data_IF_640268330447
#
_entry.id   IF_640268330447
#
_cell.length_a   1.000
_cell.length_b   1.000
_cell.length_c   1.000
_cell.angle_alpha   90.00
_cell.angle_beta   90.00
_cell.angle_gamma   90.00
#
_symmetry.space_group_name_H-M   'P 1'
#
loop_
_entity.id
_entity.type
_entity.pdbx_description
1 polymer ?
#
# COMPACT_ATOMS: atom_id res chain seq x y z
N UNK A 1 29.69 22.48 19.49
CA UNK A 1 30.00 21.89 21.12
C UNK A 1 29.82 20.44 20.60
N UNK A 2 30.84 19.96 20.64
CA UNK A 2 31.50 18.43 20.74
C UNK A 2 31.37 17.83 21.96
N UNK A 3 30.23 16.95 22.35
CA UNK A 3 30.64 15.91 23.46
C UNK A 3 30.90 14.75 23.31
N UNK A 4 32.37 14.62 23.52
CA UNK A 4 33.34 13.46 23.49
C UNK A 4 32.04 12.16 24.49
N UNK A 5 31.50 10.87 23.69
CA UNK A 5 31.52 9.80 24.47
C UNK A 5 32.67 8.48 24.10
N UNK A 6 32.99 8.13 24.84
CA UNK A 6 34.34 7.05 24.22
C UNK A 6 32.95 5.77 24.57
N UNK A 7 33.92 4.78 23.43
CA UNK A 7 33.39 3.36 22.95
C UNK A 7 32.05 2.48 23.98
N UNK A 8 31.28 2.39 23.12
CA UNK A 8 30.72 1.27 23.06
C UNK A 8 29.98 0.89 21.45
N UNK A 9 31.37 -0.40 20.96
CA UNK A 9 30.94 -0.74 19.50
C UNK A 9 29.19 -1.33 19.88
N UNK A 10 28.49 -0.73 19.72
CA UNK A 10 27.22 -1.42 18.99
C UNK A 10 26.93 -0.60 17.24
N UNK A 11 27.53 -1.63 16.14
CA UNK A 11 26.94 -0.84 15.03
C UNK A 11 25.29 -0.81 15.00
N UNK A 12 24.89 0.77 15.77
CA UNK A 12 23.79 0.96 15.48
C UNK A 12 23.81 1.61 14.13
N UNK A 13 23.10 0.59 13.29
CA UNK A 13 22.64 1.45 12.04
C UNK A 13 22.26 2.98 12.22
N UNK A 14 22.77 3.50 11.58
CA UNK A 14 22.27 5.02 11.55
C UNK A 14 21.07 5.23 10.87
N UNK A 15 20.27 5.25 11.81
CA UNK A 15 18.57 5.37 11.41
C UNK A 15 18.46 6.99 10.99
N UNK A 16 18.85 6.86 9.31
CA UNK A 16 19.11 8.02 8.71
C UNK A 16 17.23 8.59 7.92
N UNK A 17 16.78 10.08 8.82
CA UNK A 17 15.57 10.29 8.45
C UNK A 17 15.57 10.45 6.80
N UNK A 18 14.24 10.61 6.55
CA UNK A 18 14.09 10.97 5.52
C UNK A 18 14.31 11.89 4.68
N UNK A 19 14.45 12.91 5.55
CA UNK A 19 14.38 14.41 5.37
C UNK A 19 16.32 14.82 5.02
N UNK A 20 17.43 13.62 6.29
CA UNK A 20 19.19 13.85 6.19
C UNK A 20 19.02 13.16 4.31
N UNK A 21 18.44 12.07 4.26
CA UNK A 21 18.53 11.85 2.31
C UNK A 21 18.43 13.26 1.81
N UNK A 22 17.67 13.60 1.90
CA UNK A 22 16.84 14.96 0.80
C UNK A 22 17.83 15.60 0.76
N UNK A 23 18.67 16.00 1.99
CA UNK A 23 19.95 17.08 1.72
C UNK A 23 21.00 16.83 1.14
N UNK A 24 21.37 15.00 1.57
CA UNK A 24 22.77 14.42 0.82
C UNK A 24 21.93 14.16 -0.44
N UNK A 25 21.19 14.07 -1.04
CA UNK A 25 20.84 14.01 -2.73
C UNK A 25 21.01 14.84 -3.69
N UNK A 26 21.44 14.65 -4.64
CA UNK A 26 21.93 15.26 -6.05
C UNK A 26 21.46 14.89 -7.31
N UNK A 27 20.81 15.53 -8.14
CA UNK A 27 20.73 15.15 -9.49
C UNK A 27 21.33 14.48 -10.19
N UNK A 28 21.77 13.77 -10.36
CA UNK A 28 22.81 12.75 -11.47
C UNK A 28 23.06 13.78 -12.83
N UNK A 29 21.81 14.26 -13.24
CA UNK A 29 22.48 15.12 -14.70
C UNK A 29 23.25 16.54 -14.24
N UNK A 30 22.25 17.25 -13.31
CA UNK A 30 22.36 18.45 -13.44
C UNK A 30 23.41 18.72 -12.16
N UNK A 31 23.87 17.83 -11.09
CA UNK A 31 24.90 18.09 -9.79
C UNK A 31 24.71 18.85 -9.10
N UNK A 32 23.08 19.16 -8.74
CA UNK A 32 22.93 19.67 -7.81
C UNK A 32 21.78 19.76 -6.91
N UNK A 33 21.90 19.95 -5.83
CA UNK A 33 21.11 19.50 -4.61
C UNK A 33 19.48 20.13 -4.67
N UNK A 34 19.13 19.42 -3.66
CA UNK A 34 17.72 19.99 -3.41
C UNK A 34 17.39 21.18 -2.68
N UNK A 35 16.84 21.88 -3.16
CA UNK A 35 16.74 23.16 -2.09
C UNK A 35 15.79 23.78 -1.83
N UNK A 36 14.54 24.19 -2.94
CA UNK A 36 13.77 24.77 -2.64
C UNK A 36 12.30 23.77 -2.97
N UNK A 37 12.66 22.16 -3.60
CA UNK A 37 11.98 21.45 -3.78
C UNK A 37 11.75 20.26 -2.05
N UNK A 38 12.71 20.76 -1.46
CA UNK A 38 12.95 19.52 -0.49
C UNK A 38 11.53 19.94 0.44
N UNK A 39 10.85 20.99 0.49
CA UNK A 39 9.81 21.17 1.49
C UNK A 39 8.66 20.78 0.92
N UNK A 40 8.44 20.81 -0.88
CA UNK A 40 7.66 20.24 -1.32
C UNK A 40 7.62 18.86 -1.37
N UNK A 41 8.62 17.86 -1.18
CA UNK A 41 9.03 16.15 -1.64
C UNK A 41 8.36 15.76 0.02
N UNK A 42 9.04 16.48 1.39
CA UNK A 42 8.74 16.20 2.17
C UNK A 42 6.67 16.33 2.68
N UNK A 43 6.45 17.31 1.60
CA UNK A 43 4.87 17.79 2.03
C UNK A 43 4.28 16.58 1.47
N UNK A 44 4.78 15.97 0.31
CA UNK A 44 4.11 15.13 -0.43
C UNK A 44 4.09 13.77 -0.25
N UNK A 45 5.04 13.69 0.61
CA UNK A 45 5.75 11.69 1.55
C UNK A 45 4.76 12.02 2.55
N UNK A 46 4.24 13.76 3.15
CA UNK A 46 3.76 13.02 4.72
C UNK A 46 1.86 13.16 4.06
N UNK A 47 1.80 13.79 3.21
CA UNK A 47 0.69 13.42 2.44
C UNK A 47 -0.18 12.52 2.25
N UNK A 48 1.00 11.50 0.57
CA UNK A 48 0.76 10.68 0.79
C UNK A 48 0.41 9.09 1.75
N UNK A 49 1.66 9.13 2.86
CA UNK A 49 1.74 8.45 3.94
C UNK A 49 0.41 8.51 4.77
N UNK A 50 -0.17 9.69 5.00
CA UNK A 50 -0.69 9.84 6.30
C UNK A 50 -2.07 9.86 6.20
N UNK A 51 -2.74 10.27 5.31
CA UNK A 51 -4.66 10.30 5.26
C UNK A 51 -4.48 8.45 5.24
N UNK A 52 -3.99 8.14 3.79
CA UNK A 52 -4.21 6.79 3.38
C UNK A 52 -3.96 5.62 4.30
N UNK A 53 -2.90 6.01 5.30
CA UNK A 53 -2.43 5.26 6.47
C UNK A 53 -3.53 5.14 7.23
N UNK A 54 -3.91 6.40 7.77
CA UNK A 54 -5.13 6.19 9.15
C UNK A 54 -6.21 5.96 8.96
N UNK A 55 -6.96 6.22 7.55
CA UNK A 55 -8.41 5.86 7.14
C UNK A 55 -8.03 4.19 6.70
N UNK A 56 -7.12 3.93 6.38
CA UNK A 56 -6.90 2.29 6.26
C UNK A 56 -7.36 1.59 7.55
N UNK A 57 -6.16 1.86 8.90
CA UNK A 57 -6.25 1.89 9.75
C UNK A 57 -8.12 1.94 10.60
N UNK A 58 -8.08 2.71 10.31
CA UNK A 58 -10.00 2.72 11.14
C UNK A 58 -10.98 1.89 10.42
N UNK A 59 -10.90 2.23 9.31
CA UNK A 59 -11.79 0.73 8.67
C UNK A 59 -11.55 -0.91 9.31
N UNK A 60 -9.94 -0.96 9.53
CA UNK A 60 -9.66 -2.49 9.65
C UNK A 60 -9.99 -2.48 11.24
N UNK A 61 -9.92 -1.60 12.01
CA UNK A 61 -10.03 -1.44 12.88
C UNK A 61 -11.52 -1.62 13.40
N UNK A 62 -12.16 -1.25 12.28
CA UNK A 62 -14.18 -0.92 12.92
C UNK A 62 -14.39 -2.29 12.31
N UNK A 63 -13.83 -2.91 11.64
CA UNK A 63 -13.84 -4.59 11.13
C UNK A 63 -13.63 -5.14 12.33
N UNK A 64 -12.68 -5.64 13.01
CA UNK A 64 -12.59 -5.73 14.09
C UNK A 64 -13.41 -6.09 15.23
N UNK A 65 -13.63 -4.86 15.82
CA UNK A 65 -14.56 -4.23 16.62
C UNK A 65 -15.96 -5.27 16.07
N UNK A 66 -16.41 -5.04 14.88
CA UNK A 66 -17.62 -5.69 14.50
C UNK A 66 -17.46 -6.82 14.13
N UNK A 67 -16.18 -7.99 14.12
CA UNK A 67 -15.94 -9.26 13.82
C UNK A 67 -15.18 -9.93 14.85
N UNK A 68 -15.71 -9.98 16.51
CA UNK A 68 -14.68 -10.14 17.44
C UNK A 68 -14.02 -11.93 17.24
N UNK A 69 -14.42 -12.61 16.71
CA UNK A 69 -13.95 -13.68 16.27
C UNK A 69 -12.48 -13.81 15.16
N UNK A 70 -12.67 -12.83 14.34
CA UNK A 70 -11.28 -12.37 13.67
C UNK A 70 -10.54 -11.70 14.38
N UNK A 71 -11.05 -10.72 15.35
CA UNK A 71 -9.95 -10.12 16.29
C UNK A 71 -9.50 -11.21 17.35
N UNK A 72 -10.06 -12.29 17.61
CA UNK A 72 -9.11 -13.19 18.71
C UNK A 72 -8.14 -13.64 18.19
N UNK A 73 -8.79 -14.24 16.94
CA UNK A 73 -7.45 -15.01 16.19
C UNK A 73 -6.63 -14.40 15.48
N UNK A 74 -6.34 -12.81 15.59
CA UNK A 74 -5.05 -12.02 14.48
C UNK A 74 -4.42 -11.67 16.22
N UNK A 75 -5.35 -11.96 17.13
CA UNK A 75 -5.00 -11.91 18.33
C UNK A 75 -3.89 -12.89 19.31
N UNK A 76 -4.51 -14.16 18.88
CA UNK A 76 -3.72 -15.22 18.93
C UNK A 76 -2.44 -15.68 18.52
N UNK A 77 -2.13 -15.18 16.93
CA UNK A 77 -1.38 -15.16 15.80
C UNK A 77 -0.37 -14.45 16.34
N UNK A 78 -0.63 -13.42 16.59
CA UNK A 78 0.35 -12.15 17.45
C UNK A 78 0.51 -12.33 18.79
N UNK A 79 0.14 -12.73 19.74
CA UNK A 79 0.46 -13.51 20.84
C UNK A 79 1.79 -14.72 20.58
N UNK A 80 1.36 -15.60 19.69
CA UNK A 80 2.08 -16.62 19.49
C UNK A 80 3.77 -16.36 18.89
N UNK A 81 3.65 -15.15 18.09
CA UNK A 81 4.70 -14.71 17.54
C UNK A 81 5.60 -13.83 18.52
N UNK A 82 5.23 -13.16 19.43
CA UNK A 82 5.98 -12.07 20.55
C UNK A 82 6.10 -13.02 21.41
N UNK A 83 5.47 -13.80 22.06
CA UNK A 83 5.88 -14.53 23.24
C UNK A 83 6.70 -15.42 23.14
N UNK A 84 7.00 -16.56 21.75
CA UNK A 84 8.01 -16.94 21.58
C UNK A 84 9.60 -17.23 22.04
N UNK A 85 9.65 -15.32 21.94
CA UNK A 85 11.37 -14.82 22.20
C UNK A 85 11.07 -15.16 23.72
N UNK A 86 11.14 -15.54 24.82
CA UNK A 86 11.22 -15.93 26.00
C UNK A 86 12.16 -15.15 26.39
N UNK A 87 12.23 -13.65 26.35
CA UNK A 87 13.44 -12.76 26.95
C UNK A 87 11.76 -11.46 26.82
N UNK A 88 12.21 -10.51 27.84
CA UNK A 88 11.53 -9.69 28.20
C UNK A 88 10.83 -8.96 26.95
N UNK A 89 9.26 -8.12 26.82
CA UNK A 89 8.87 -7.86 25.95
C UNK A 89 9.33 -6.59 25.35
N UNK A 90 10.63 -6.85 24.21
CA UNK A 90 10.57 -6.19 23.55
C UNK A 90 9.43 -6.15 22.17
N UNK A 91 9.37 -4.91 21.82
CA UNK A 91 8.20 -4.26 20.91
C UNK A 91 8.45 -5.66 19.40
N UNK A 92 7.12 -5.27 18.77
CA UNK A 92 6.83 -5.94 17.50
C UNK A 92 8.36 -5.46 16.68
N UNK A 93 9.22 -6.38 15.95
CA UNK A 93 10.56 -6.29 15.12
C UNK A 93 9.87 -6.26 13.98
N UNK A 94 10.37 -5.81 12.61
CA UNK A 94 10.13 -6.27 11.41
C UNK A 94 10.00 -7.49 11.31
N UNK A 95 10.93 -8.32 11.57
CA UNK A 95 11.44 -9.91 11.15
C UNK A 95 10.07 -10.51 11.76
N UNK A 96 9.44 -10.19 13.05
CA UNK A 96 8.39 -10.97 13.36
C UNK A 96 7.03 -11.03 13.06
N UNK A 97 6.52 -9.38 12.24
CA UNK A 97 5.92 -9.28 11.40
C UNK A 97 5.81 -10.27 9.42
N UNK A 98 6.68 -10.47 9.42
CA UNK A 98 6.74 -11.72 8.55
C UNK A 98 6.73 -12.93 9.10
N UNK A 99 6.11 -13.25 9.96
CA UNK A 99 5.85 -14.23 11.06
C UNK A 99 4.02 -14.41 10.93
N UNK A 100 3.53 -13.71 10.68
CA UNK A 100 1.87 -12.98 10.99
C UNK A 100 1.13 -13.02 9.71
N UNK A 101 1.33 -14.13 9.02
CA UNK A 101 0.74 -14.02 7.56
C UNK A 101 -0.91 -13.83 7.83
N UNK A 102 -1.65 -14.00 8.77
CA UNK A 102 -3.21 -13.71 9.48
C UNK A 102 -3.13 -11.76 9.63
N UNK A 103 -2.19 -11.67 10.13
CA UNK A 103 -2.59 -10.12 10.33
C UNK A 103 -2.09 -9.23 8.81
N UNK A 104 -1.23 -9.92 8.04
CA UNK A 104 -1.62 -9.51 6.63
C UNK A 104 -2.68 -9.73 6.01
N UNK A 105 -3.33 -11.03 5.63
CA UNK A 105 -4.78 -11.22 5.39
C UNK A 105 -5.68 -10.21 6.05
N UNK A 106 -5.22 -9.65 7.32
CA UNK A 106 -6.77 -9.13 7.79
C UNK A 106 -6.74 -7.43 7.21
N UNK A 107 -5.20 -7.07 7.21
CA UNK A 107 -4.45 -5.77 6.58
C UNK A 107 -5.22 -5.75 4.65
N UNK A 108 -4.63 -6.51 4.24
CA UNK A 108 -5.19 -6.88 2.19
C UNK A 108 -6.56 -6.93 2.35
N UNK A 109 -7.27 -7.97 3.50
CA UNK A 109 -8.95 -7.79 3.60
C UNK A 109 -9.74 -6.64 3.75
N UNK A 110 -9.33 -5.99 4.76
CA UNK A 110 -9.47 -4.33 4.63
C UNK A 110 -9.59 -3.41 3.79
N UNK A 111 -8.12 -3.36 2.86
CA UNK A 111 -7.56 -2.41 1.58
C UNK A 111 -8.32 -2.87 0.93
N UNK A 112 -8.84 -4.22 0.59
CA UNK A 112 -10.11 -4.97 -0.70
C UNK A 112 -11.15 -4.13 -0.13
N UNK A 113 -11.84 -3.78 0.50
CA UNK A 113 -13.42 -3.71 1.25
C UNK A 113 -13.03 -2.25 1.32
N UNK A 114 -12.04 -1.33 1.76
CA UNK A 114 -12.05 -0.25 2.40
C UNK A 114 -10.76 0.47 1.79
N UNK A 115 -10.42 0.83 0.38
CA UNK A 115 -9.07 1.26 -0.17
C UNK A 115 -9.53 2.67 0.42
N UNK A 116 -8.49 3.61 1.06
CA UNK A 116 -8.48 4.96 1.02
C UNK A 116 -8.74 6.02 -0.06
N UNK A 117 -8.51 5.38 -1.36
CA UNK A 117 -8.88 6.04 -2.22
C UNK A 117 -9.72 4.55 -3.12
N UNK A 118 -10.92 5.96 -3.75
CA UNK A 118 -11.77 5.11 -4.21
C UNK A 118 -11.08 4.59 -6.03
N UNK A 119 -10.89 5.79 -6.33
CA UNK A 119 -9.74 6.12 -7.61
C UNK A 119 -8.60 6.56 -7.23
N UNK A 120 -7.27 5.68 -8.98
CA UNK A 120 -6.16 6.34 -8.51
C UNK A 120 -5.87 7.90 -9.19
N UNK A 121 -4.37 8.09 -8.82
CA UNK A 121 -4.52 9.07 -9.45
C UNK A 121 -4.73 9.40 -10.78
N UNK A 122 -5.47 10.08 -11.53
CA UNK A 122 -5.38 10.38 -13.15
C UNK A 122 -4.50 10.04 -13.82
N UNK A 123 -4.11 8.78 -14.63
CA UNK A 123 -3.17 9.23 -15.55
C UNK A 123 -3.59 9.93 -16.90
N UNK A 124 -2.81 10.66 -17.68
CA UNK A 124 -2.93 10.78 -19.34
C UNK A 124 -2.18 10.45 -20.38
N UNK A 125 -2.65 9.96 -21.33
CA UNK A 125 -2.51 9.16 -22.32
C UNK A 125 -1.26 10.50 -23.60
N UNK A 126 -0.30 9.52 -23.45
CA UNK A 126 0.74 10.62 -23.95
C UNK A 126 0.61 10.60 -25.67
N UNK A 127 0.23 9.24 -26.21
CA UNK A 127 0.11 9.17 -27.66
C UNK A 127 -1.23 8.30 -27.83
N UNK A 128 -1.49 8.46 -29.20
CA UNK A 128 -2.85 7.74 -29.70
C UNK A 128 -2.64 5.88 -29.28
N UNK A 129 -3.48 5.73 -28.87
CA UNK A 129 -3.12 3.85 -28.41
C UNK A 129 -4.53 3.57 -28.25
N UNK A 130 -4.46 1.68 -28.92
CA UNK A 130 -5.45 0.78 -29.38
C UNK A 130 -5.38 0.19 -28.13
N UNK A 131 -7.04 0.04 -27.14
CA UNK A 131 -7.13 -1.17 -25.88
C UNK A 131 -8.28 -1.79 -26.66
N UNK A 132 -7.87 -3.00 -26.62
CA UNK A 132 -8.93 -3.83 -27.16
C UNK A 132 -10.32 -3.43 -27.94
N UNK A 133 -9.67 -2.94 -29.07
CA UNK A 133 -10.18 -2.88 -30.34
C UNK A 133 -11.06 -1.28 -30.31
N UNK A 134 -10.47 -0.40 -29.15
CA UNK A 134 -11.05 1.08 -29.13
C UNK A 134 -9.98 1.78 -29.20
N UNK A 135 -9.70 2.81 -30.27
CA UNK A 135 -8.86 4.03 -30.25
C UNK A 135 -8.97 4.85 -28.84
N UNK A 136 -7.82 5.08 -28.44
CA UNK A 136 -8.30 6.18 -26.92
C UNK A 136 -7.05 7.09 -27.05
N UNK A 137 -7.35 8.21 -27.69
CA UNK A 137 -6.70 9.26 -27.77
C UNK A 137 -5.94 10.24 -27.47
N UNK A 138 -4.89 10.50 -27.49
CA UNK A 138 -4.09 12.06 -26.90
C UNK A 138 -4.35 12.10 -26.19
N UNK A 139 -4.14 12.57 -24.99
CA UNK A 139 -4.61 13.51 -23.80
C UNK A 139 -5.81 13.63 -23.07
N UNK A 140 -6.20 11.82 -23.66
CA UNK A 140 -7.59 11.68 -22.74
C UNK A 140 -7.15 11.20 -21.30
N UNK A 141 -7.90 11.70 -20.35
CA UNK A 141 -7.53 11.41 -18.82
C UNK A 141 -7.99 9.40 -18.75
N UNK A 142 -7.07 8.82 -18.09
CA UNK A 142 -7.56 7.38 -17.44
C UNK A 142 -7.93 7.55 -15.97
N UNK A 143 -9.03 6.95 -15.63
CA UNK A 143 -9.08 6.69 -14.40
C UNK A 143 -9.30 5.05 -13.68
N UNK A 144 -8.67 4.54 -12.71
CA UNK A 144 -8.59 3.27 -12.43
C UNK A 144 -9.89 3.24 -10.83
N UNK A 145 -10.71 2.84 -11.19
CA UNK A 145 -11.57 2.58 -10.27
C UNK A 145 -11.48 1.20 -9.26
N UNK A 146 -10.42 1.89 -8.41
CA UNK A 146 -10.05 0.71 -7.48
C UNK A 146 -11.10 0.02 -6.28
N UNK A 147 -11.65 0.75 -6.08
CA UNK A 147 -12.90 0.17 -4.69
C UNK A 147 -14.08 -0.85 -5.71
N UNK A 148 -14.49 -0.01 -7.20
CA UNK A 148 -15.21 -1.34 -7.91
C UNK A 148 -14.34 -2.71 -8.14
N UNK A 149 -13.33 -2.72 -8.83
CA UNK A 149 -12.51 -3.71 -8.90
C UNK A 149 -11.86 -4.32 -7.97
N UNK A 150 -12.10 -4.48 -6.68
CA UNK A 150 -11.73 -4.70 -5.50
C UNK A 150 -12.74 -5.09 -5.01
N UNK A 151 -14.11 -5.24 -5.34
CA UNK A 151 -15.36 -6.01 -5.06
C UNK A 151 -15.86 -6.42 -6.44
N UNK A 152 -15.35 -6.61 -7.38
CA UNK A 152 -15.83 -6.93 -8.64
C UNK A 152 -15.57 -8.65 -8.39
N UNK A 153 -16.53 -9.55 -8.45
CA UNK A 153 -16.69 -11.14 -7.91
C UNK A 153 -16.29 -12.05 -9.79
N UNK A 154 -16.63 -11.01 -10.57
CA UNK A 154 -16.47 -12.19 -12.10
C UNK A 154 -15.11 -12.26 -12.45
N UNK A 155 -14.54 -13.34 -12.78
CA UNK A 155 -13.61 -13.47 -13.18
C UNK A 155 -13.53 -13.34 -14.61
N UNK A 156 -12.25 -12.77 -15.51
CA UNK A 156 -12.02 -12.71 -16.79
C UNK A 156 -12.57 -13.28 -17.61
N UNK A 157 -12.41 -15.18 -16.94
CA UNK A 157 -12.79 -16.06 -18.08
C UNK A 157 -14.11 -16.25 -17.80
N UNK A 158 -14.77 -15.90 -17.16
CA UNK A 158 -16.23 -16.55 -16.78
C UNK A 158 -16.18 -17.80 -15.25
N UNK A 159 -15.35 -17.73 -14.84
CA UNK A 159 -15.29 -18.57 -13.75
C UNK A 159 -15.27 -17.35 -12.69
N UNK A 160 -15.92 -18.27 -11.34
CA UNK A 160 -15.99 -17.47 -10.20
C UNK A 160 -14.62 -16.64 -9.97
N UNK A 161 -14.46 -15.57 -9.15
CA UNK A 161 -12.96 -15.34 -8.96
C UNK A 161 -12.91 -16.04 -7.44
N UNK A 162 -12.26 -17.13 -7.32
CA UNK A 162 -11.81 -18.02 -5.97
C UNK A 162 -11.04 -17.32 -5.22
N UNK A 163 -11.65 -16.54 -3.88
CA UNK A 163 -10.95 -15.91 -2.76
C UNK A 163 -10.82 -16.79 -2.02
N UNK A 164 -11.34 -18.05 -2.17
CA UNK A 164 -10.60 -18.90 -1.17
C UNK A 164 -9.60 -19.73 -1.64
N UNK A 165 -8.68 -19.71 -2.36
CA UNK A 165 -7.73 -20.97 -2.79
C UNK A 165 -6.46 -19.84 -1.71
N UNK A 166 -5.39 -20.09 -1.10
CA UNK A 166 -4.35 -20.34 -0.36
C UNK A 166 -3.83 -18.79 0.12
N UNK A 167 -3.22 -18.93 1.72
CA UNK A 167 -2.89 -17.66 1.97
C UNK A 167 -1.01 -17.94 1.90
N UNK A 168 -0.97 -18.12 0.92
CA UNK A 168 0.34 -17.76 0.08
C UNK A 168 0.33 -16.55 -0.47
N UNK A 169 1.08 -15.46 0.74
CA UNK A 169 2.15 -14.29 0.82
C UNK A 169 2.10 -13.26 -0.64
N UNK A 170 1.63 -13.47 -1.48
CA UNK A 170 1.46 -12.35 -2.43
C UNK A 170 -0.07 -12.86 -3.11
N UNK A 171 -0.77 -12.16 -3.11
CA UNK A 171 -2.28 -11.86 -4.27
C UNK A 171 -1.46 -11.63 -5.20
N UNK A 172 -1.07 -12.57 -5.83
CA UNK A 172 -1.25 -13.15 -7.44
C UNK A 172 -2.46 -13.98 -7.98
N UNK A 173 -3.00 -12.83 -8.58
CA UNK A 173 -4.30 -13.02 -8.91
C UNK A 173 -4.23 -14.57 -10.27
N UNK A 174 -4.21 -15.40 -9.83
CA UNK A 174 -4.13 -16.81 -11.01
C UNK A 174 -4.76 -16.46 -12.32
N UNK A 175 -5.57 -15.24 -12.59
CA UNK A 175 -6.22 -14.84 -13.53
C UNK A 175 -5.98 -13.24 -13.29
N UNK A 176 -5.02 -12.65 -14.10
CA UNK A 176 -4.71 -11.36 -13.85
C UNK A 176 -6.32 -10.42 -14.78
N UNK A 177 -6.16 -9.29 -14.05
CA UNK A 177 -7.04 -8.19 -14.21
C UNK A 177 -7.04 -7.99 -15.63
N UNK A 178 -8.01 -7.78 -16.60
CA UNK A 178 -8.13 -7.11 -17.83
C UNK A 178 -8.92 -5.88 -18.25
N UNK A 179 -8.30 -4.89 -18.68
CA UNK A 179 -9.22 -3.78 -18.55
C UNK A 179 -10.41 -3.87 -19.53
N UNK A 180 -11.57 -3.63 -18.66
CA UNK A 180 -13.10 -3.34 -19.30
C UNK A 180 -13.35 -2.22 -19.55
N UNK A 181 -13.45 -1.79 -20.93
CA UNK A 181 -14.34 -0.48 -21.65
C UNK A 181 -15.15 -0.45 -21.41
N UNK A 182 -16.05 0.56 -20.58
CA UNK A 182 -17.41 0.74 -20.79
C UNK A 182 -17.71 2.57 -21.51
N UNK A 183 -18.02 2.09 -22.65
CA UNK A 183 -18.63 3.52 -22.90
C UNK A 183 -19.70 4.18 -22.54
N UNK A 184 -19.43 5.78 -21.96
CA UNK A 184 -20.08 6.48 -21.16
C UNK A 184 -21.10 6.55 -22.14
N UNK A 185 -22.61 5.69 -20.90
CA UNK A 185 -23.81 5.83 -21.86
C UNK A 185 -24.46 7.86 -21.96
N UNK A 186 -25.07 7.69 -23.14
CA UNK A 186 -24.97 9.17 -23.09
C UNK A 186 -26.48 9.44 -22.20
N UNK A 187 -25.99 10.11 -21.00
CA UNK A 187 -27.02 10.55 -20.13
C UNK A 187 -27.72 11.51 -20.69
N UNK A 188 -28.37 11.47 -21.67
CA UNK A 188 -29.54 12.76 -22.21
C UNK A 188 -30.92 11.81 -22.53
N UNK A 189 -31.28 12.08 -21.31
CA UNK A 189 -33.02 12.25 -21.11
C UNK A 189 -33.66 12.73 -20.31
#
# INVERSE_FOLDING_TARGET
MKAKTDDLNHHEEEVVAYGDTLLNLEFPEEKRKFNGEIVSLCSEFLTGGTETTSTSLQWIMANLVKYPSIQEKLCQEISEVVNRKNSKPKGVEEEDVEKMPYLKAVILEGLRRHPPGHILQPHKVTEEVELNGYVIPKDATINFMVADMNMDTKAVDGNGVDLYEKLEFTVMMKNPLRARIRPRANQLE
#
